data_IF_425509029865
#
_entry.id   IF_425509029865
#
_cell.length_a   1.000
_cell.length_b   1.000
_cell.length_c   1.000
_cell.angle_alpha   90.00
_cell.angle_beta   90.00
_cell.angle_gamma   90.00
#
_symmetry.space_group_name_H-M   'P 1'
#
loop_
_entity.id
_entity.type
_entity.pdbx_description
1 polymer ?
#
# COMPACT_ATOMS: atom_id res chain seq x y z
N UNK A 1 -31.27 12.88 -16.86
CA UNK A 1 -30.33 11.79 -16.76
C UNK A 1 -30.16 12.60 -15.48
N UNK A 2 -30.18 12.69 -14.00
CA UNK A 2 -29.88 12.85 -12.76
C UNK A 2 -28.37 12.83 -12.54
N UNK A 3 -27.30 13.40 -12.66
CA UNK A 3 -25.89 12.79 -12.42
C UNK A 3 -26.68 12.90 -10.49
N UNK A 4 -26.85 12.40 -9.79
CA UNK A 4 -26.46 11.86 -8.29
C UNK A 4 -25.49 12.12 -7.89
N UNK A 5 -25.22 13.61 -7.52
CA UNK A 5 -23.96 14.35 -6.51
C UNK A 5 -24.18 13.19 -5.17
N UNK A 6 -22.80 12.69 -4.89
CA UNK A 6 -22.84 11.64 -3.86
C UNK A 6 -22.50 12.63 -2.61
N UNK A 7 -23.57 12.61 -1.80
CA UNK A 7 -23.90 13.08 -0.52
C UNK A 7 -22.10 13.40 0.43
N UNK A 8 -21.51 14.58 0.63
CA UNK A 8 -20.63 14.68 1.29
C UNK A 8 -20.23 14.82 2.74
N UNK A 9 -20.96 14.44 3.17
CA UNK A 9 -20.82 14.08 5.04
C UNK A 9 -20.11 13.38 5.79
N UNK A 10 -19.49 12.63 4.56
CA UNK A 10 -18.30 11.47 5.21
C UNK A 10 -17.04 11.61 4.33
N UNK A 11 -16.23 12.06 4.05
CA UNK A 11 -14.94 12.82 3.63
C UNK A 11 -13.64 12.01 4.50
N UNK A 12 -14.02 10.94 4.61
CA UNK A 12 -13.22 9.75 5.77
C UNK A 12 -12.72 9.07 4.70
N UNK A 13 -10.98 8.85 4.67
CA UNK A 13 -10.44 7.90 3.01
C UNK A 13 -10.79 6.66 3.46
N UNK A 14 -11.41 5.73 2.68
CA UNK A 14 -12.15 4.33 2.80
C UNK A 14 -10.99 3.44 3.05
N UNK A 15 -11.18 2.56 4.25
CA UNK A 15 -10.36 1.50 4.60
C UNK A 15 -9.74 0.52 3.61
N UNK A 16 -8.59 -0.11 3.30
CA UNK A 16 -8.14 -0.82 2.59
C UNK A 16 -8.55 -2.39 2.67
N UNK A 17 -9.21 -2.79 2.01
CA UNK A 17 -9.79 -4.40 2.24
C UNK A 17 -8.39 -5.15 2.65
N UNK A 18 -8.39 -6.63 3.86
CA UNK A 18 -7.39 -7.40 3.72
C UNK A 18 -7.11 -8.02 2.42
N UNK A 19 -8.05 -8.35 1.68
CA UNK A 19 -7.85 -9.03 0.11
C UNK A 19 -8.87 -8.61 -0.76
N UNK A 20 -8.91 -8.44 -1.60
CA UNK A 20 -9.83 -7.86 -2.84
C UNK A 20 -9.09 -8.54 -4.62
N UNK A 21 -9.94 -9.79 -4.54
CA UNK A 21 -9.36 -11.04 -5.88
C UNK A 21 -10.50 -10.38 -6.64
N UNK A 22 -10.88 -8.88 -7.10
CA UNK A 22 -11.17 -8.62 -8.27
C UNK A 22 -10.50 -7.01 -8.49
N UNK A 23 -9.34 -7.05 -7.22
CA UNK A 23 -8.48 -5.79 -8.01
C UNK A 23 -7.58 -6.28 -8.64
N UNK A 24 -6.82 -4.76 -9.33
CA UNK A 24 -5.77 -4.52 -10.45
C UNK A 24 -4.65 -4.12 -10.17
N UNK A 25 -3.83 -5.28 -10.16
CA UNK A 25 -2.24 -5.09 -9.66
C UNK A 25 -1.13 -4.29 -10.78
N UNK A 26 -1.77 -4.19 -12.03
CA UNK A 26 -1.28 -3.90 -13.11
C UNK A 26 -0.71 -2.35 -12.54
N UNK A 27 0.81 -2.40 -13.31
CA UNK A 27 1.01 -1.42 -12.53
C UNK A 27 1.09 0.25 -13.01
N UNK A 28 0.38 0.22 -14.53
CA UNK A 28 -0.30 1.88 -14.78
C UNK A 28 -1.24 1.65 -13.95
N UNK A 29 -1.71 0.75 -12.84
CA UNK A 29 -3.35 1.33 -12.58
C UNK A 29 -3.16 1.18 -10.72
N UNK A 30 -2.04 0.80 -10.56
CA UNK A 30 -1.48 0.94 -8.77
C UNK A 30 -1.35 1.74 -8.21
N UNK A 31 -2.24 2.80 -7.65
CA UNK A 31 -2.08 3.98 -6.96
C UNK A 31 -1.64 3.82 -5.28
N UNK A 32 -1.08 5.00 -5.01
CA UNK A 32 -0.84 5.01 -3.25
C UNK A 32 -2.20 5.14 -2.53
N UNK A 33 -3.28 5.90 -3.25
CA UNK A 33 -4.25 5.95 -2.57
C UNK A 33 -5.48 5.96 -3.56
N UNK A 34 -6.63 5.27 -3.21
CA UNK A 34 -7.73 5.19 -4.14
C UNK A 34 -7.87 4.40 -5.18
N UNK A 35 -6.26 3.21 -4.91
CA UNK A 35 -6.34 2.50 -5.99
C UNK A 35 -7.21 0.82 -5.48
N UNK A 36 -7.93 0.31 -6.79
CA UNK A 36 -8.16 -1.14 -6.99
C UNK A 36 -7.59 -1.91 -6.66
N UNK A 37 -5.95 -1.99 -5.79
CA UNK A 37 -5.51 -3.30 -5.88
C UNK A 37 -5.95 -4.50 -4.87
N UNK A 38 -5.42 -6.00 -5.33
CA UNK A 38 -5.73 -6.98 -4.54
C UNK A 38 -5.13 -7.35 -3.11
N UNK A 39 -4.07 -6.80 -2.82
CA UNK A 39 -3.33 -6.81 -1.40
C UNK A 39 -2.77 -7.64 -1.26
N UNK A 40 -2.40 -8.30 -2.38
CA UNK A 40 -1.22 -9.19 -2.29
C UNK A 40 0.42 -8.50 -2.76
N UNK A 41 1.24 -8.75 -1.82
CA UNK A 41 2.52 -8.41 -2.07
C UNK A 41 3.13 -8.78 -3.02
N UNK A 42 3.17 -8.56 -4.35
CA UNK A 42 4.46 -9.06 -5.26
C UNK A 42 5.44 -7.86 -5.34
N UNK A 43 6.26 -8.27 -4.64
CA UNK A 43 7.68 -7.85 -4.86
C UNK A 43 8.71 -7.75 -6.07
N UNK A 44 8.43 -8.37 -7.15
CA UNK A 44 8.95 -8.89 -8.18
C UNK A 44 7.92 -7.73 -9.41
N UNK A 45 6.82 -7.15 -8.91
CA UNK A 45 6.41 -6.49 -10.11
C UNK A 45 5.59 -5.22 -9.21
N UNK A 46 6.60 -4.01 -9.14
CA UNK A 46 6.27 -2.63 -8.34
C UNK A 46 6.13 -2.20 -9.11
N UNK A 47 5.33 -0.73 -8.70
CA UNK A 47 5.15 0.32 -9.59
C UNK A 47 6.03 0.88 -9.43
N UNK A 48 6.74 1.88 -7.96
CA UNK A 48 7.36 2.34 -7.47
C UNK A 48 8.77 1.65 -7.31
N UNK A 49 9.87 1.66 -8.13
CA UNK A 49 11.43 1.11 -8.50
C UNK A 49 11.91 1.73 -7.25
N UNK A 50 11.71 2.83 -6.06
CA UNK A 50 12.40 3.19 -5.13
C UNK A 50 11.52 2.47 -4.16
N UNK A 51 10.76 2.14 -4.15
CA UNK A 51 10.13 1.28 -2.94
C UNK A 51 11.27 0.39 -2.19
N UNK A 52 12.02 -0.28 -3.53
CA UNK A 52 12.89 -2.07 -3.41
C UNK A 52 14.03 -0.80 -2.81
N UNK A 53 14.65 0.45 -3.03
CA UNK A 53 15.97 0.46 -2.55
C UNK A 53 15.62 0.87 -1.07
N UNK A 54 14.52 1.76 -0.64
CA UNK A 54 14.04 2.04 0.46
C UNK A 54 14.06 0.83 1.73
N UNK A 55 13.31 -0.44 1.06
CA UNK A 55 13.17 -1.78 1.94
C UNK A 55 14.50 -2.15 2.27
N UNK A 56 15.43 -1.99 1.46
CA UNK A 56 16.71 -2.41 1.27
C UNK A 56 17.84 -1.86 2.84
N UNK A 57 17.66 -0.48 2.54
CA UNK A 57 18.08 -0.09 3.63
C UNK A 57 17.55 0.05 4.95
N UNK A 58 15.83 -0.18 4.88
CA UNK A 58 15.35 -0.32 6.24
C UNK A 58 15.94 -1.64 6.88
N UNK A 59 15.67 -1.88 5.65
CA UNK A 59 16.92 -4.14 6.25
C UNK A 59 18.17 -4.32 6.66
N UNK A 60 18.83 -3.10 6.09
CA UNK A 60 20.07 -2.91 6.35
C UNK A 60 20.37 -2.37 7.69
N UNK A 61 19.70 -1.40 7.89
CA UNK A 61 19.93 -0.60 9.46
C UNK A 61 19.41 -1.05 10.19
N UNK A 62 19.02 -1.99 10.35
CA UNK A 62 18.33 -3.07 11.52
C UNK A 62 19.21 -3.32 13.11
N UNK A 63 18.92 -2.78 14.16
CA UNK A 63 19.69 -2.88 15.28
C UNK A 63 19.01 -3.20 15.96
N UNK A 64 19.38 -4.65 16.94
CA UNK A 64 18.52 -4.75 18.66
C UNK A 64 19.61 -4.53 19.17
N UNK A 65 19.28 -3.82 20.54
CA UNK A 65 19.75 -3.61 21.50
C UNK A 65 19.72 -4.84 22.68
N UNK A 66 20.79 -5.09 22.50
CA UNK A 66 20.89 -6.53 24.08
C UNK A 66 20.79 -5.70 25.01
N UNK A 67 19.97 -5.69 25.58
CA UNK A 67 20.34 -5.32 27.26
C UNK A 67 21.33 -6.44 27.76
N UNK A 68 22.53 -5.93 28.03
CA UNK A 68 23.48 -6.89 29.01
C UNK A 68 22.81 -7.15 30.02
N UNK A 69 22.59 -8.69 30.42
CA UNK A 69 22.00 -9.05 31.77
C UNK A 69 23.59 -9.14 32.57
N UNK A 70 23.48 -8.71 33.76
CA UNK A 70 24.85 -8.96 34.58
C UNK A 70 26.02 -8.10 34.43
#
# INVERSE_FOLDING_TARGET
>A
MVATVPNTNNQRMPLTPIFNPGGDDRIENRSVWFGNTTNLMQLNDVRYSWAIGLYQQMRENFWIRATRLG
#
